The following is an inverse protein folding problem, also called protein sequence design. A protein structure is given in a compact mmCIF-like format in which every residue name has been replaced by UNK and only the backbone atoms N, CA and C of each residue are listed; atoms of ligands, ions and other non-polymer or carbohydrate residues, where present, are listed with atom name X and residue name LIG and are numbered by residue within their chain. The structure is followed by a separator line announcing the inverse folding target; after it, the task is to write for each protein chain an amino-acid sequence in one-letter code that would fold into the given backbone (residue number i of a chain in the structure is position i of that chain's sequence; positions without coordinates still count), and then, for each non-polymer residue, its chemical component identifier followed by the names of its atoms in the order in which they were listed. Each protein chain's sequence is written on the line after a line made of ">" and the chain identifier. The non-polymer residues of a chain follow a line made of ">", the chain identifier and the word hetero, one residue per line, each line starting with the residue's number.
data_IF_617537406624
#
_entry.id   IF_617537406624
#
_cell.length_a   1.000
_cell.length_b   1.000
_cell.length_c   1.000
_cell.angle_alpha   90.00
_cell.angle_beta   90.00
_cell.angle_gamma   90.00
#
_symmetry.space_group_name_H-M   'P 1'
#
loop_
_entity.id
_entity.type
_entity.pdbx_description
1 polymer ?
#
# COMPACT_ATOMS: atom_id res chain seq x y z
N UNK A 1 -54.77 -20.84 -24.92
CA UNK A 1 -54.70 -22.62 -25.02
C UNK A 1 -53.11 -22.63 -23.96
N UNK A 2 -53.66 -22.50 -22.92
CA UNK A 2 -52.93 -23.53 -21.96
C UNK A 2 -52.34 -24.92 -22.24
N UNK A 3 -51.65 -25.60 -22.07
CA UNK A 3 -50.91 -26.73 -21.53
C UNK A 3 -49.55 -26.57 -21.58
N UNK A 4 -48.97 -27.57 -20.18
CA UNK A 4 -48.04 -28.42 -19.99
C UNK A 4 -46.09 -27.28 -20.32
N UNK A 5 -45.57 -28.69 -18.77
CA UNK A 5 -45.63 -29.50 -18.04
C UNK A 5 -44.62 -29.44 -16.95
N UNK A 6 -45.34 -29.47 -15.57
CA UNK A 6 -44.07 -29.73 -14.48
C UNK A 6 -42.91 -30.56 -14.60
N UNK A 7 -41.82 -30.48 -14.40
CA UNK A 7 -40.60 -31.42 -14.50
C UNK A 7 -40.40 -31.64 -12.91
N UNK A 8 -39.89 -32.86 -12.56
CA UNK A 8 -39.66 -33.16 -11.04
C UNK A 8 -38.65 -32.78 -11.02
N UNK A 9 -38.52 -32.67 -9.44
CA UNK A 9 -37.11 -32.62 -8.41
C UNK A 9 -36.71 -34.82 -8.08
N UNK A 10 -35.62 -34.29 -8.58
CA UNK A 10 -34.60 -35.65 -8.14
C UNK A 10 -33.39 -35.38 -7.49
N UNK A 11 -33.62 -34.72 -6.11
CA UNK A 11 -32.39 -35.02 -4.73
C UNK A 11 -31.69 -36.07 -5.05
N UNK A 12 -30.49 -35.82 -5.64
CA UNK A 12 -29.45 -37.45 -5.87
C UNK A 12 -28.58 -36.72 -4.14
N UNK A 13 -28.26 -37.44 -2.76
CA UNK A 13 -27.80 -37.60 -2.05
C UNK A 13 -26.31 -37.79 -2.23
N UNK A 14 -25.85 -37.47 -2.51
CA UNK A 14 -23.90 -37.48 -2.52
C UNK A 14 -23.48 -37.50 -1.20
N UNK A 15 -23.57 -38.28 -0.13
CA UNK A 15 -23.20 -38.41 0.90
C UNK A 15 -21.40 -38.61 1.26
N UNK A 16 -21.05 -37.05 0.89
CA UNK A 16 -19.60 -37.49 0.86
C UNK A 16 -19.03 -37.49 2.47
N UNK A 17 -18.12 -38.91 2.39
CA UNK A 17 -17.39 -38.89 3.53
C UNK A 17 -16.27 -38.45 3.90
N UNK A 18 -16.44 -36.86 4.72
CA UNK A 18 -15.26 -36.16 5.09
C UNK A 18 -14.33 -37.00 5.91
N UNK A 19 -13.22 -37.36 5.54
CA UNK A 19 -12.01 -38.09 6.42
C UNK A 19 -11.50 -36.84 6.92
N UNK A 20 -12.07 -36.68 8.25
CA UNK A 20 -11.12 -35.85 9.27
C UNK A 20 -9.50 -36.36 8.93
N UNK A 21 -8.98 -35.23 8.03
CA UNK A 21 -7.66 -35.50 7.95
C UNK A 21 -6.70 -35.08 9.60
N UNK A 22 -6.43 -35.96 10.54
CA UNK A 22 -5.71 -35.53 11.33
C UNK A 22 -4.41 -34.77 10.96
N UNK A 23 -4.03 -33.01 11.52
CA UNK A 23 -2.93 -32.31 10.96
C UNK A 23 -1.82 -32.84 12.04
N UNK A 24 -0.86 -33.64 11.29
CA UNK A 24 0.75 -33.88 12.30
C UNK A 24 0.93 -32.30 12.69
N UNK A 25 0.91 -32.16 13.58
CA UNK A 25 1.56 -30.91 13.93
C UNK A 25 2.96 -31.14 13.76
N UNK A 26 3.68 -32.03 14.04
CA UNK A 26 5.23 -32.17 13.73
C UNK A 26 5.48 -31.73 12.51
N UNK A 27 4.72 -31.88 11.48
CA UNK A 27 5.06 -31.61 10.07
C UNK A 27 4.72 -30.48 9.93
N UNK A 28 4.17 -30.06 10.49
CA UNK A 28 3.52 -28.62 10.60
C UNK A 28 4.35 -27.34 10.95
N UNK A 29 5.19 -27.98 12.43
CA UNK A 29 6.28 -26.76 12.91
C UNK A 29 7.50 -26.94 12.38
N UNK A 30 8.06 -28.39 11.97
CA UNK A 30 9.20 -28.37 11.09
C UNK A 30 8.84 -27.80 9.58
N UNK A 31 7.74 -27.24 8.86
CA UNK A 31 7.64 -26.87 7.85
C UNK A 31 7.26 -25.10 7.93
N UNK A 32 6.92 -24.84 9.67
CA UNK A 32 7.09 -23.20 10.21
C UNK A 32 8.75 -23.01 10.00
N UNK A 33 9.32 -23.81 11.15
CA UNK A 33 10.61 -23.51 11.35
C UNK A 33 11.60 -23.02 10.23
N UNK A 34 11.18 -23.95 9.09
CA UNK A 34 11.74 -24.08 7.71
C UNK A 34 11.82 -22.27 7.08
N UNK A 35 10.15 -22.09 7.17
CA UNK A 35 10.24 -20.33 6.53
C UNK A 35 10.73 -19.75 7.13
N UNK A 36 10.81 -19.74 9.10
CA UNK A 36 10.81 -18.41 9.28
C UNK A 36 12.61 -18.59 9.12
N UNK A 37 13.16 -19.38 9.03
CA UNK A 37 14.81 -19.47 9.38
C UNK A 37 15.05 -19.17 7.26
N UNK A 38 14.20 -19.29 6.52
CA UNK A 38 14.36 -18.72 5.12
C UNK A 38 14.07 -17.07 5.23
N UNK A 39 13.05 -16.20 6.07
CA UNK A 39 12.78 -15.41 6.08
C UNK A 39 13.85 -14.45 6.62
N UNK A 40 14.19 -15.15 7.68
CA UNK A 40 15.19 -14.33 8.82
C UNK A 40 16.32 -14.43 8.02
N UNK A 41 17.40 -15.59 7.13
CA UNK A 41 18.13 -15.06 6.02
C UNK A 41 18.05 -14.01 5.17
N UNK A 42 16.62 -13.76 4.73
CA UNK A 42 16.26 -12.90 3.78
C UNK A 42 16.27 -11.29 4.13
N UNK A 43 15.72 -11.40 5.61
CA UNK A 43 15.72 -9.71 6.02
C UNK A 43 16.88 -9.68 6.40
N UNK A 44 17.68 -10.95 7.05
CA UNK A 44 19.38 -10.43 7.13
C UNK A 44 20.07 -10.03 5.94
N UNK A 45 19.86 -10.58 4.25
CA UNK A 45 20.18 -9.81 3.43
C UNK A 45 19.93 -8.66 2.65
N UNK A 46 18.83 -7.95 3.03
CA UNK A 46 18.18 -6.77 2.74
C UNK A 46 18.48 -5.80 3.33
N UNK A 47 18.87 -6.11 5.08
CA UNK A 47 19.53 -5.32 6.16
C UNK A 47 20.91 -5.30 5.76
N UNK A 48 21.64 -6.08 5.18
CA UNK A 48 22.74 -6.01 5.32
C UNK A 48 23.73 -4.57 4.79
N UNK A 49 25.21 -4.53 4.63
CA UNK A 49 25.54 -3.78 4.12
C UNK A 49 26.38 -3.59 2.59
N UNK A 50 25.95 -5.25 1.86
CA UNK A 50 26.00 -5.07 0.58
C UNK A 50 24.82 -4.30 -0.08
N UNK A 51 24.75 -3.18 -0.63
CA UNK A 51 23.38 -2.62 -1.52
C UNK A 51 22.98 -3.53 -2.31
N UNK A 52 24.27 -3.85 -3.56
CA UNK A 52 24.01 -4.55 -4.59
C UNK A 52 23.10 -6.07 -4.13
N UNK A 53 23.52 -7.14 -3.59
CA UNK A 53 22.56 -8.31 -2.66
C UNK A 53 21.29 -7.69 -2.17
N UNK A 54 21.45 -6.73 -1.60
CA UNK A 54 20.29 -6.67 -1.21
C UNK A 54 18.93 -5.68 -1.56
N UNK A 55 18.93 -5.37 -2.85
CA UNK A 55 18.72 -4.81 -4.08
C UNK A 55 18.10 -6.01 -4.81
N UNK A 56 19.00 -7.42 -5.00
CA UNK A 56 18.77 -8.64 -5.67
C UNK A 56 17.31 -9.10 -5.01
N UNK A 57 17.95 -9.39 -3.52
CA UNK A 57 17.08 -10.33 -2.90
C UNK A 57 15.99 -9.56 -2.68
N UNK A 58 15.55 -8.23 -2.76
CA UNK A 58 14.19 -7.44 -2.78
C UNK A 58 13.59 -8.16 -4.15
N UNK A 59 14.23 -7.34 -5.46
CA UNK A 59 13.61 -8.00 -6.40
C UNK A 59 13.07 -9.62 -6.61
N UNK A 60 14.32 -10.21 -6.08
CA UNK A 60 13.92 -11.98 -6.34
C UNK A 60 12.21 -12.41 -5.35
N UNK A 61 12.13 -11.68 -4.23
CA UNK A 61 11.11 -11.46 -2.88
C UNK A 61 10.07 -11.20 -3.58
N UNK A 62 10.16 -10.10 -4.42
CA UNK A 62 8.81 -9.55 -5.33
C UNK A 62 8.43 -10.20 -6.13
N UNK A 63 9.22 -10.76 -6.93
CA UNK A 63 9.10 -11.46 -8.13
C UNK A 63 8.57 -12.99 -7.92
N UNK A 64 8.44 -13.37 -6.62
CA UNK A 64 7.97 -14.66 -5.97
C UNK A 64 6.24 -14.72 -6.96
N UNK A 65 5.85 -13.42 -6.27
CA UNK A 65 4.59 -13.36 -6.40
C UNK A 65 3.45 -13.64 -5.27
N UNK A 66 4.71 -13.99 -3.77
CA UNK A 66 3.83 -14.30 -3.00
C UNK A 66 3.47 -13.25 -1.90
N UNK A 67 2.28 -12.53 -1.63
CA UNK A 67 2.14 -12.13 -0.71
C UNK A 67 2.70 -11.48 0.38
N UNK A 68 3.06 -12.66 1.59
CA UNK A 68 4.15 -12.83 2.53
C UNK A 68 5.33 -12.36 2.42
N UNK A 69 5.89 -12.88 1.01
CA UNK A 69 7.61 -12.53 0.59
C UNK A 69 7.36 -10.91 0.60
N UNK A 70 6.34 -10.71 -0.39
CA UNK A 70 6.43 -8.99 -0.84
C UNK A 70 6.23 -8.50 0.16
N UNK A 71 5.14 -8.58 1.22
CA UNK A 71 5.27 -7.91 2.77
C UNK A 71 6.38 -7.58 3.23
N UNK A 72 7.08 -8.52 3.46
CA UNK A 72 8.54 -8.65 4.29
C UNK A 72 9.51 -7.77 3.42
N UNK A 73 9.60 -8.36 2.36
CA UNK A 73 10.54 -7.28 1.30
C UNK A 73 10.24 -5.88 1.37
N UNK A 74 8.98 -5.01 1.18
CA UNK A 74 8.50 -3.96 1.22
C UNK A 74 8.57 -3.50 3.13
N UNK A 75 8.14 -3.75 3.81
CA UNK A 75 8.46 -3.50 5.45
C UNK A 75 10.08 -3.63 5.68
N UNK A 76 10.63 -4.60 5.29
CA UNK A 76 12.19 -4.60 5.51
C UNK A 76 12.74 -2.92 4.79
N UNK A 77 12.94 -3.66 3.24
CA UNK A 77 13.46 -2.12 2.73
C UNK A 77 12.88 -1.07 2.24
N UNK A 78 11.45 -0.41 3.32
CA UNK A 78 11.48 0.91 3.99
C UNK A 78 11.91 1.58 4.73
N UNK A 79 12.71 0.92 5.87
CA UNK A 79 13.77 0.89 6.47
C UNK A 79 14.76 0.50 6.66
N UNK A 80 15.28 0.24 5.06
CA UNK A 80 16.67 -0.18 4.84
C UNK A 80 17.36 0.62 5.54
N UNK A 81 18.92 0.40 5.34
CA UNK A 81 20.14 1.59 5.40
C UNK A 81 20.46 2.70 4.33
N UNK A 82 20.09 1.41 3.20
CA UNK A 82 20.42 2.35 1.54
C UNK A 82 19.17 3.21 1.64
N UNK A 83 19.71 3.57 0.51
CA UNK A 83 18.75 4.84 -0.22
C UNK A 83 17.64 4.30 -1.45
N UNK A 84 18.78 3.68 -2.20
CA UNK A 84 17.84 3.17 -3.56
C UNK A 84 16.98 2.02 -3.15
N UNK A 85 17.52 1.11 -2.14
CA UNK A 85 16.71 -0.10 -1.51
C UNK A 85 15.09 0.48 -0.90
N UNK A 86 15.51 1.80 -0.31
CA UNK A 86 14.13 2.50 0.73
C UNK A 86 13.29 2.71 -0.50
N UNK A 87 13.65 3.86 -1.56
CA UNK A 87 13.29 4.08 -2.50
C UNK A 87 12.54 3.14 -3.54
N UNK A 88 12.84 2.27 -3.99
CA UNK A 88 12.21 0.72 -4.61
C UNK A 88 11.20 0.10 -3.63
N UNK A 89 11.32 -0.16 -2.46
CA UNK A 89 10.88 -0.10 -1.22
C UNK A 89 9.38 0.77 -1.15
N UNK A 90 9.51 2.39 -0.97
CA UNK A 90 8.59 2.88 -1.19
C UNK A 90 7.50 2.66 -2.72
N UNK A 91 8.50 2.91 -3.86
CA UNK A 91 7.29 2.51 -5.29
C UNK A 91 6.34 1.19 -5.07
N UNK A 92 7.42 0.12 -4.41
CA UNK A 92 6.61 -1.09 -4.53
C UNK A 92 5.57 -1.17 -3.27
N UNK A 93 5.30 -0.77 -1.94
CA UNK A 93 4.50 -0.04 -1.16
C UNK A 93 3.44 0.44 -2.32
N UNK A 94 3.49 1.41 -2.74
CA UNK A 94 2.40 2.27 -3.53
C UNK A 94 1.64 2.04 -3.91
N UNK A 95 2.61 1.38 -5.23
CA UNK A 95 1.86 0.71 -6.66
C UNK A 95 1.13 -0.65 -6.21
N UNK A 96 0.94 -1.21 -5.00
CA UNK A 96 0.73 -2.21 -4.74
C UNK A 96 -0.95 -1.99 -3.88
N UNK A 97 -1.21 -0.80 -3.31
CA UNK A 97 -2.29 -0.80 -2.83
C UNK A 97 -3.06 0.31 -3.70
N UNK A 98 -4.22 0.16 -3.19
CA UNK A 98 -5.63 0.29 -3.94
C UNK A 98 -6.07 2.17 -3.18
N UNK A 99 -5.60 2.59 -2.69
CA UNK A 99 -5.39 3.90 -1.23
C UNK A 99 -4.96 3.97 -0.44
N UNK A 100 -4.58 5.53 -0.55
CA UNK A 100 -3.53 5.82 0.65
C UNK A 100 -4.53 6.73 2.19
N UNK A 101 -4.31 6.90 3.47
CA UNK A 101 -4.63 7.50 3.95
C UNK A 101 -3.80 8.56 4.71
N UNK A 102 -3.98 9.69 4.64
CA UNK A 102 -3.67 10.64 5.13
C UNK A 102 -4.17 11.37 6.29
N UNK A 103 -3.15 11.55 7.76
CA UNK A 103 -3.38 11.80 8.62
C UNK A 103 -3.26 13.24 8.81
N UNK A 104 -3.98 14.14 9.37
CA UNK A 104 -3.30 15.16 9.44
C UNK A 104 -3.28 15.54 10.94
N UNK A 105 -1.94 15.87 11.57
CA UNK A 105 -1.68 16.20 12.80
C UNK A 105 -2.39 17.86 13.31
N UNK A 106 -3.18 17.42 14.39
CA UNK A 106 -4.26 18.68 15.00
C UNK A 106 -3.60 18.84 16.61
N UNK A 107 -2.41 18.49 17.26
CA UNK A 107 -1.85 18.33 18.15
C UNK A 107 -1.32 19.95 18.41
N UNK A 108 -1.14 20.61 17.51
CA UNK A 108 -0.20 21.76 17.38
C UNK A 108 -0.72 23.17 16.52
N UNK A 109 -2.21 22.90 16.23
CA UNK A 109 -2.86 23.95 15.15
C UNK A 109 -4.44 24.08 16.20
N UNK A 110 -4.34 25.75 16.22
CA UNK A 110 -5.70 26.51 16.49
C UNK A 110 -6.96 25.84 16.66
N UNK A 111 -8.15 26.11 17.10
CA UNK A 111 -9.47 25.57 16.87
C UNK A 111 -10.04 26.62 15.49
N UNK A 112 -9.74 27.46 15.02
CA UNK A 112 -9.78 28.51 13.40
C UNK A 112 -9.62 27.52 13.02
N UNK A 113 -8.57 26.76 12.97
CA UNK A 113 -7.80 26.09 11.53
C UNK A 113 -8.40 24.86 12.42
N UNK A 114 -8.44 24.14 13.28
CA UNK A 114 -9.13 22.53 13.44
C UNK A 114 -10.56 22.71 12.25
N UNK A 115 -11.14 23.82 12.90
CA UNK A 115 -12.54 24.09 11.82
C UNK A 115 -12.17 24.61 10.64
N UNK A 116 -11.50 25.08 10.21
CA UNK A 116 -11.26 25.02 8.54
C UNK A 116 -10.82 23.94 8.52
N UNK A 117 -10.19 22.68 8.61
CA UNK A 117 -10.00 21.20 8.56
C UNK A 117 -10.93 20.45 8.35
N UNK A 118 -11.97 20.71 9.61
CA UNK A 118 -13.21 20.44 9.45
C UNK A 118 -14.27 20.25 7.93
N UNK A 119 -14.18 21.38 7.58
CA UNK A 119 -14.75 22.25 6.54
C UNK A 119 -14.28 21.43 5.33
N UNK A 120 -12.67 21.21 5.18
CA UNK A 120 -12.11 21.08 3.90
C UNK A 120 -12.13 19.32 3.57
N UNK A 121 -11.79 18.41 3.81
CA UNK A 121 -11.79 17.44 4.08
C UNK A 121 -11.63 16.45 5.36
N UNK A 122 -11.50 16.92 6.63
CA UNK A 122 -11.15 16.37 7.95
C UNK A 122 -10.00 16.12 8.16
N UNK A 123 -9.34 15.56 9.23
CA UNK A 123 -8.63 14.96 9.52
C UNK A 123 -7.97 13.64 9.01
N UNK A 124 -8.73 12.88 8.73
CA UNK A 124 -8.46 10.86 8.04
C UNK A 124 -9.11 11.30 6.60
N UNK A 125 -8.18 11.07 5.39
CA UNK A 125 -8.42 11.74 4.32
C UNK A 125 -8.06 10.03 3.58
N UNK A 126 -8.97 9.61 2.50
CA UNK A 126 -8.54 8.51 1.80
C UNK A 126 -8.73 8.30 0.85
N UNK A 127 -7.88 8.48 -0.25
CA UNK A 127 -7.66 8.16 -1.66
C UNK A 127 -7.51 7.49 -2.37
N UNK A 128 -8.10 7.10 -3.22
CA UNK A 128 -8.13 6.04 -4.19
C UNK A 128 -6.19 6.44 -4.96
N UNK A 129 -5.87 4.98 -5.16
CA UNK A 129 -5.03 4.94 -6.43
C UNK A 129 -5.10 4.02 -7.48
N UNK A 130 -5.61 4.64 -8.67
CA UNK A 130 -5.96 4.17 -9.69
C UNK A 130 -5.54 3.33 -10.79
N UNK A 131 -4.95 4.35 -11.45
CA UNK A 131 -3.93 3.79 -12.46
C UNK A 131 -2.49 4.15 -11.89
N UNK A 132 -1.67 3.03 -12.29
CA UNK A 132 0.08 3.06 -12.20
C UNK A 132 0.80 3.19 -13.26
N UNK A 133 1.92 4.56 -13.62
CA UNK A 133 2.69 4.29 -14.25
C UNK A 133 4.16 3.88 -13.72
N UNK A 134 4.53 2.92 -13.65
CA UNK A 134 5.50 2.69 -13.26
C UNK A 134 7.20 3.07 -13.98
N UNK A 135 7.19 3.52 -15.48
CA UNK A 135 7.94 4.30 -16.06
C UNK A 135 7.84 5.90 -15.65
N UNK A 136 6.53 6.22 -15.25
CA UNK A 136 7.22 8.00 -14.61
C UNK A 136 7.14 7.97 -13.23
N UNK A 137 6.65 6.96 -12.59
CA UNK A 137 6.40 6.45 -10.87
C UNK A 137 5.38 7.37 -10.53
N UNK A 138 4.02 7.64 -11.29
CA UNK A 138 3.36 8.41 -11.22
C UNK A 138 2.15 7.69 -10.60
N UNK A 139 0.81 7.84 -10.07
CA UNK A 139 -0.40 7.18 -9.51
C UNK A 139 -1.47 8.26 -9.39
N UNK A 140 -2.22 7.92 -10.51
CA UNK A 140 -3.86 9.28 -10.79
C UNK A 140 -4.61 8.57 -9.38
N UNK A 141 -5.24 9.53 -8.95
CA UNK A 141 -5.95 9.73 -7.49
C UNK A 141 -7.31 9.91 -7.85
N UNK A 142 -7.53 9.80 -9.35
CA UNK A 142 -9.08 9.83 -10.31
C UNK A 142 -9.31 9.91 -11.20
N UNK A 143 -10.19 9.13 -11.65
CA UNK A 143 -10.58 8.61 -13.23
C UNK A 143 -9.77 7.83 -14.11
N UNK A 144 -10.27 7.86 -14.96
CA UNK A 144 -9.94 6.72 -16.28
C UNK A 144 -8.88 7.74 -17.25
N UNK A 145 -7.52 7.43 -16.82
CA UNK A 145 -6.76 8.78 -17.74
C UNK A 145 -5.77 7.38 -18.50
N UNK A 146 -5.55 8.00 -20.07
CA UNK A 146 -4.74 7.12 -20.75
C UNK A 146 -3.02 7.18 -20.39
N UNK A 147 -3.14 8.19 -19.37
CA UNK A 147 -1.62 8.27 -18.68
C UNK A 147 -1.61 9.47 -17.84
N UNK A 148 -0.53 9.47 -17.15
CA UNK A 148 -0.03 10.48 -15.78
C UNK A 148 -1.02 11.56 -15.92
N UNK A 149 -1.49 11.79 -14.96
CA UNK A 149 -2.43 12.99 -14.91
C UNK A 149 -2.37 13.73 -13.70
N UNK A 150 -1.07 14.87 -14.38
CA UNK A 150 -0.30 15.35 -13.02
C UNK A 150 -1.19 16.32 -12.80
N UNK A 151 -2.42 16.75 -12.59
CA UNK A 151 -3.40 17.51 -11.82
C UNK A 151 -4.10 16.75 -11.08
N UNK A 152 -4.13 15.46 -10.80
CA UNK A 152 -5.08 14.38 -10.12
C UNK A 152 -3.88 13.44 -10.01
N UNK A 153 -2.95 13.64 -8.99
CA UNK A 153 -2.27 12.39 -9.43
C UNK A 153 -0.88 12.51 -7.80
N UNK A 154 -0.50 11.14 -7.34
CA UNK A 154 0.73 10.99 -6.59
C UNK A 154 1.92 10.48 -7.73
N UNK A 155 2.71 11.85 -7.11
CA UNK A 155 4.07 10.85 -7.63
C UNK A 155 5.43 10.81 -6.60
N UNK A 156 6.22 9.25 -7.07
CA UNK A 156 7.07 9.00 -6.19
C UNK A 156 8.74 9.63 -6.93
N UNK A 157 9.36 10.13 -6.49
CA UNK A 157 10.86 10.42 -6.77
C UNK A 157 11.67 9.94 -5.90
N UNK A 158 12.39 8.90 -5.92
CA UNK A 158 13.22 8.35 -4.83
C UNK A 158 12.70 7.95 -3.32
N UNK A 159 13.02 9.31 -2.39
CA UNK A 159 12.29 8.81 -0.89
C UNK A 159 11.44 9.81 -0.97
N UNK A 160 10.61 10.21 -2.06
CA UNK A 160 9.70 11.73 -1.95
C UNK A 160 8.27 11.32 -2.46
N UNK A 161 7.03 11.83 -1.94
CA UNK A 161 5.93 11.43 -2.67
C UNK A 161 5.35 13.02 -2.57
N UNK A 162 4.93 13.36 -4.09
CA UNK A 162 4.15 14.18 -4.06
C UNK A 162 2.84 14.24 -4.31
N UNK A 163 1.89 14.38 -3.92
CA UNK A 163 0.52 14.44 -4.12
C UNK A 163 -0.29 16.15 -4.64
N UNK A 164 -1.27 15.63 -5.94
CA UNK A 164 -1.78 16.96 -6.02
C UNK A 164 -2.90 16.42 -6.59
N UNK A 165 -3.82 17.25 -5.85
CA UNK A 165 -5.40 17.44 -7.15
C UNK A 165 -6.24 18.81 -6.75
N UNK A 166 -5.91 19.51 -7.85
CA UNK A 166 -6.60 20.74 -8.55
C UNK A 166 -7.81 20.62 -8.37
N UNK A 167 -8.96 19.75 -8.76
CA UNK A 167 -10.42 20.28 -7.79
C UNK A 167 -10.47 20.57 -7.31
N UNK A 168 -11.75 21.62 -6.97
CA UNK A 168 -12.24 22.01 -5.33
C UNK A 168 -13.14 21.48 -4.97
N UNK A 169 -12.99 21.14 -3.39
CA UNK A 169 -11.79 21.32 -2.74
C UNK A 169 -10.45 20.72 -3.13
N UNK A 170 -9.55 21.26 -3.38
CA UNK A 170 -8.08 20.46 -3.49
C UNK A 170 -7.35 20.04 -2.84
N UNK A 171 -5.93 19.52 -3.26
CA UNK A 171 -4.78 18.89 -2.59
C UNK A 171 -3.70 19.42 -2.91
N UNK A 172 -2.49 19.88 -2.53
CA UNK A 172 -1.40 19.47 -2.88
C UNK A 172 -0.52 19.04 -1.49
N UNK A 173 0.22 18.08 -1.64
CA UNK A 173 1.06 17.53 -0.90
C UNK A 173 2.49 17.31 -0.80
N UNK A 174 3.34 17.31 -0.36
CA UNK A 174 4.88 16.71 -0.13
C UNK A 174 5.17 16.06 1.29
N UNK A 175 5.53 14.93 1.06
CA UNK A 175 6.02 13.69 2.23
C UNK A 175 7.50 13.15 1.67
N UNK A 176 7.99 13.06 2.78
CA UNK A 176 9.52 12.16 2.71
C UNK A 176 9.38 10.95 3.63
N UNK A 177 10.38 10.04 3.06
CA UNK A 177 10.01 8.46 3.85
C UNK A 177 11.39 9.24 4.81
N UNK A 178 11.05 9.00 6.01
CA UNK A 178 11.45 9.00 7.45
C UNK A 178 12.22 7.73 7.61
N UNK A 179 13.31 7.92 8.20
CA UNK A 179 14.37 6.55 8.63
C UNK A 179 13.85 5.45 9.56
N UNK A 180 12.45 5.81 9.66
CA UNK A 180 11.50 4.72 10.44
C UNK A 180 10.53 4.01 9.43
N UNK A 181 10.77 4.46 8.20
CA UNK A 181 9.79 3.90 6.94
C UNK A 181 8.49 4.54 6.84
N UNK A 182 8.20 5.65 7.60
CA UNK A 182 7.06 6.27 7.61
C UNK A 182 6.90 7.67 6.42
N UNK A 183 6.00 7.96 6.00
CA UNK A 183 5.87 8.73 4.89
C UNK A 183 5.66 10.29 6.14
N UNK A 184 5.94 11.11 6.02
CA UNK A 184 5.87 12.16 6.84
C UNK A 184 6.25 13.34 6.09
N UNK A 185 4.87 14.57 6.09
CA UNK A 185 5.13 15.78 5.59
C UNK A 185 4.51 16.69 5.74
N UNK A 186 4.00 17.35 4.58
CA UNK A 186 2.74 18.77 5.12
C UNK A 186 1.72 18.70 3.61
N UNK A 187 0.69 19.01 3.85
CA UNK A 187 -0.49 18.99 2.61
C UNK A 187 -0.93 20.42 2.98
N UNK A 188 -1.41 20.93 1.92
CA UNK A 188 -1.74 22.66 1.66
C UNK A 188 -3.34 22.42 0.76
N UNK A 189 -4.38 22.87 1.72
CA UNK A 189 -5.40 22.88 0.87
C UNK A 189 -5.51 24.10 -0.02
N UNK A 190 -6.08 23.54 -1.58
CA UNK A 190 -5.89 24.65 -2.40
C UNK A 190 -6.79 26.04 -2.46
N UNK A 191 -7.76 25.92 -1.26
CA UNK A 191 -8.95 27.08 -1.74
C UNK A 191 -8.14 28.23 -0.42
N UNK A 192 -8.27 26.94 0.90
CA UNK A 192 -7.31 28.18 1.83
C UNK A 192 -6.18 28.51 1.81
N UNK A 193 -5.78 27.72 1.60
CA UNK A 193 -3.85 27.81 1.37
C UNK A 193 -3.30 27.52 2.44
N UNK A 194 -4.32 27.00 3.48
CA UNK A 194 -3.38 26.75 5.14
C UNK A 194 -2.74 25.24 4.74
N UNK A 195 -1.57 25.35 5.53
CA UNK A 195 -0.66 24.11 5.12
C UNK A 195 -0.77 23.18 6.49
N UNK A 196 -0.85 22.19 6.48
CA UNK A 196 -1.15 21.03 7.61
C UNK A 196 0.30 19.83 7.77
N UNK A 197 0.70 19.76 8.80
CA UNK A 197 1.40 18.98 9.10
C UNK A 197 0.74 17.27 8.86
N UNK A 198 1.40 16.40 8.35
CA UNK A 198 0.48 15.18 7.77
C UNK A 198 1.03 13.74 7.83
N UNK A 199 0.88 12.72 7.87
CA UNK A 199 1.20 11.30 7.25
C UNK A 199 0.83 10.60 6.57
N UNK A 200 1.48 9.60 5.97
CA UNK A 200 0.70 8.96 4.81
C UNK A 200 1.09 7.63 5.26
N UNK A 201 -0.32 6.78 5.90
CA UNK A 201 -0.72 5.29 5.84
C UNK A 201 -0.85 4.23 4.92
N UNK A 202 -0.55 3.64 4.38
CA UNK A 202 -0.74 2.61 3.04
C UNK A 202 -2.03 1.73 3.84
N UNK A 203 -2.75 1.68 2.87
CA UNK A 203 -4.08 0.35 3.47
C UNK A 203 -4.12 -0.43 2.40
#
# INVERSE_FOLDING_TARGET
>A
MQYLPVAVLGAISIATTLSAQEIDIGALMADIETRSGQYEQLIGILQGTDTNRALAAFDAMVATGDPTMIEVAVNTGLSATDSRLRARALWEALSRKDAITLIIETSEIGEDEKAALGNWYGEIQTWPLNQKYPETQCINLYGRSSGCYLGRSLSVSGLRVDIKYDPNPGIAGQFALDEAGKLVGRVTSNESRHTYPATIEFR
#
